data_IF_874187559456
#
_entry.id   IF_874187559456
#
_cell.length_a   1.000
_cell.length_b   1.000
_cell.length_c   1.000
_cell.angle_alpha   90.00
_cell.angle_beta   90.00
_cell.angle_gamma   90.00
#
_symmetry.space_group_name_H-M   'P 1'
#
loop_
_entity.id
_entity.type
_entity.pdbx_description
1 polymer ?
#
# COMPACT_ATOMS: atom_id res chain seq x y z
N UNK A 1 -6.52 44.31 12.52
CA UNK A 1 -6.25 43.06 12.54
C UNK A 1 -4.89 43.02 13.53
N UNK A 2 -5.06 42.21 14.43
CA UNK A 2 -3.68 42.73 15.22
C UNK A 2 -2.20 42.17 14.91
N UNK A 3 -1.43 43.05 15.08
CA UNK A 3 0.37 43.21 14.49
C UNK A 3 0.77 42.02 15.54
N UNK A 4 1.23 40.97 14.10
CA UNK A 4 1.92 39.77 14.87
C UNK A 4 3.58 40.19 15.75
N UNK A 5 4.01 41.02 15.52
CA UNK A 5 4.84 42.11 16.20
C UNK A 5 4.46 41.96 17.78
N UNK A 6 3.29 42.56 17.97
CA UNK A 6 2.32 42.91 19.43
C UNK A 6 2.15 41.81 19.68
N UNK A 7 1.60 40.52 18.55
CA UNK A 7 1.24 39.44 19.76
C UNK A 7 2.50 38.75 20.29
N UNK A 8 3.70 38.87 19.97
CA UNK A 8 4.84 38.06 20.34
C UNK A 8 5.35 39.00 20.83
N UNK A 9 4.40 40.10 21.43
CA UNK A 9 5.72 41.17 22.11
C UNK A 9 6.94 41.98 21.99
N UNK A 10 7.25 41.54 20.76
CA UNK A 10 8.88 41.79 20.03
C UNK A 10 8.77 43.06 19.05
N UNK A 11 9.71 43.49 18.71
CA UNK A 11 10.26 44.78 18.48
C UNK A 11 10.18 43.83 16.51
N UNK A 12 9.81 45.11 15.62
CA UNK A 12 10.19 44.76 13.83
C UNK A 12 11.20 44.43 13.65
N UNK A 13 12.14 44.63 14.20
CA UNK A 13 14.05 44.60 14.28
C UNK A 13 14.01 43.74 14.92
N UNK A 14 13.16 42.79 15.26
CA UNK A 14 13.79 41.64 15.87
C UNK A 14 14.60 40.52 15.47
N UNK A 15 15.12 39.87 16.47
CA UNK A 15 15.99 38.15 15.58
C UNK A 15 15.04 37.30 15.00
N UNK A 16 15.81 36.33 14.36
CA UNK A 16 15.10 35.02 14.50
C UNK A 16 15.05 34.65 16.29
N UNK A 17 16.66 34.72 16.60
CA UNK A 17 16.13 34.32 18.08
C UNK A 17 15.63 34.59 19.41
N UNK A 18 15.56 36.21 19.08
CA UNK A 18 14.33 37.01 19.76
C UNK A 18 12.83 36.00 19.53
N UNK A 19 12.64 36.12 17.84
CA UNK A 19 11.11 35.20 17.70
C UNK A 19 11.38 33.99 18.93
N UNK A 20 11.83 33.05 18.12
CA UNK A 20 11.92 31.89 18.91
C UNK A 20 12.07 31.63 20.48
N UNK A 21 12.18 32.69 21.01
CA UNK A 21 12.53 33.05 22.27
C UNK A 21 11.21 33.63 23.00
N UNK A 22 10.61 34.37 22.39
CA UNK A 22 9.25 35.10 22.62
C UNK A 22 8.20 34.47 22.14
N UNK A 23 8.44 33.39 21.39
CA UNK A 23 7.16 32.03 21.01
C UNK A 23 7.36 31.18 22.20
N UNK A 24 8.87 30.66 22.41
CA UNK A 24 8.62 29.40 23.24
C UNK A 24 8.05 30.59 24.83
N UNK A 25 7.98 31.16 25.46
CA UNK A 25 8.00 31.67 26.56
C UNK A 25 5.88 31.95 26.48
N UNK A 26 5.73 32.26 25.83
CA UNK A 26 4.09 32.68 25.43
C UNK A 26 3.40 31.33 25.26
N UNK A 27 3.97 30.31 24.10
CA UNK A 27 3.51 29.20 24.15
C UNK A 27 3.17 28.22 25.75
N UNK A 28 4.38 28.75 26.35
CA UNK A 28 4.55 28.16 27.91
C UNK A 28 3.61 28.21 28.35
N UNK A 29 3.13 29.87 28.76
CA UNK A 29 2.66 30.65 29.51
C UNK A 29 0.57 30.08 29.02
N UNK A 30 0.74 30.09 27.78
CA UNK A 30 -0.94 30.35 27.16
C UNK A 30 -1.34 28.67 26.54
N UNK A 31 -0.55 27.48 27.48
CA UNK A 31 -0.68 26.60 26.94
C UNK A 31 -2.23 25.73 27.51
N UNK A 32 -2.77 25.23 26.72
CA UNK A 32 -4.59 25.04 26.98
C UNK A 32 -4.68 23.86 28.21
N UNK A 33 -3.64 23.50 28.51
CA UNK A 33 -3.29 22.56 29.52
C UNK A 33 -2.51 22.95 31.07
N UNK A 34 -2.27 24.18 31.15
CA UNK A 34 -2.07 24.81 31.89
C UNK A 34 -3.28 25.79 33.01
N UNK A 35 -3.21 25.79 34.17
CA UNK A 35 -3.94 26.43 35.19
C UNK A 35 -3.82 28.36 34.23
N UNK A 36 -4.20 28.58 33.86
CA UNK A 36 -4.12 29.83 33.51
C UNK A 36 -4.35 29.94 31.90
N UNK A 37 -4.28 29.53 30.94
CA UNK A 37 -3.89 28.92 29.67
C UNK A 37 -5.21 29.76 29.05
N UNK A 38 -4.94 29.94 27.50
CA UNK A 38 -5.96 30.66 26.76
C UNK A 38 -5.79 30.22 25.39
N UNK A 39 -7.00 29.28 25.32
CA UNK A 39 -6.99 28.74 23.49
C UNK A 39 -6.81 29.78 22.45
N UNK A 40 -7.56 30.79 22.99
CA UNK A 40 -7.33 31.90 21.53
C UNK A 40 -6.38 32.79 21.71
N UNK A 41 -5.48 32.61 22.49
CA UNK A 41 -4.19 33.50 22.57
C UNK A 41 -2.67 32.57 22.10
N UNK A 42 -3.15 31.30 22.80
CA UNK A 42 -2.52 30.49 22.11
C UNK A 42 -2.34 30.11 20.20
N UNK A 43 -3.48 30.28 19.53
CA UNK A 43 -3.65 30.22 17.96
C UNK A 43 -3.08 31.63 17.85
N UNK A 44 -3.34 32.75 18.35
CA UNK A 44 -2.97 33.56 17.54
C UNK A 44 -1.46 34.10 17.74
N UNK A 45 -0.79 33.38 19.23
CA UNK A 45 0.55 33.54 19.22
C UNK A 45 1.73 32.00 18.03
N UNK A 46 1.00 30.47 17.97
CA UNK A 46 0.98 29.94 17.12
C UNK A 46 1.34 30.58 15.47
N UNK A 47 0.23 31.52 15.18
CA UNK A 47 -0.27 32.50 13.58
C UNK A 47 0.87 33.31 13.38
N UNK A 48 0.98 34.10 14.51
CA UNK A 48 2.55 34.87 14.29
C UNK A 48 3.77 34.37 14.55
N UNK A 49 3.93 32.75 15.15
CA UNK A 49 5.19 32.36 14.82
C UNK A 49 5.45 31.91 13.52
N UNK A 50 4.29 31.52 12.74
CA UNK A 50 4.46 30.41 11.68
C UNK A 50 4.92 31.38 10.52
N UNK A 51 4.03 33.31 10.62
CA UNK A 51 4.64 34.58 9.99
C UNK A 51 5.95 34.52 10.03
N UNK A 52 6.04 34.87 10.98
CA UNK A 52 7.37 35.67 11.69
C UNK A 52 8.83 34.90 11.76
N UNK A 53 8.37 33.45 12.10
CA UNK A 53 9.63 32.64 12.02
C UNK A 53 10.79 31.90 10.59
N UNK A 54 9.47 32.18 9.52
CA UNK A 54 10.19 32.46 8.09
C UNK A 54 9.96 33.57 7.54
N UNK A 55 11.77 33.82 6.89
CA UNK A 55 12.17 34.94 6.03
C UNK A 55 11.40 35.31 5.39
N UNK A 56 11.02 34.64 4.44
CA UNK A 56 10.29 34.71 3.20
C UNK A 56 8.63 35.35 3.57
N UNK A 57 8.04 34.72 4.19
CA UNK A 57 6.55 35.12 4.72
C UNK A 57 6.88 36.27 5.72
N UNK A 58 7.59 36.63 6.86
CA UNK A 58 8.04 37.56 7.35
C UNK A 58 8.27 39.12 6.33
N UNK A 59 8.72 38.78 5.17
CA UNK A 59 8.97 39.78 4.02
C UNK A 59 7.66 40.27 3.40
N UNK A 60 6.81 39.05 3.37
CA UNK A 60 5.52 39.15 2.67
C UNK A 60 4.77 39.88 3.52
N UNK A 61 4.32 40.01 4.76
CA UNK A 61 3.92 40.58 6.22
C UNK A 61 4.24 41.92 6.29
N UNK A 62 5.47 41.90 6.35
CA UNK A 62 6.14 43.41 6.44
C UNK A 62 5.94 44.54 5.40
N UNK A 63 5.53 43.86 3.96
CA UNK A 63 5.29 44.52 2.83
C UNK A 63 4.33 44.85 2.18
N UNK A 64 3.30 44.09 3.14
CA UNK A 64 1.91 43.86 2.60
C UNK A 64 0.75 43.84 3.59
N UNK A 65 1.27 43.69 4.73
CA UNK A 65 0.36 43.78 6.13
C UNK A 65 -0.48 42.06 6.20
N UNK A 66 0.00 41.28 5.16
CA UNK A 66 -0.33 39.64 4.79
C UNK A 66 0.27 38.88 4.53
N UNK A 67 0.24 37.42 4.41
CA UNK A 67 0.66 36.42 3.76
C UNK A 67 -0.32 36.13 2.59
N UNK A 68 0.88 36.12 1.87
CA UNK A 68 0.32 35.34 0.26
C UNK A 68 0.29 33.76 -0.15
N UNK A 69 -0.42 32.69 0.50
CA UNK A 69 -0.19 31.66 0.46
C UNK A 69 -0.36 31.19 -0.76
N UNK A 70 0.28 30.81 -1.86
CA UNK A 70 0.12 30.49 -3.13
C UNK A 70 -0.89 29.04 -3.22
N UNK A 71 -1.93 29.05 -3.10
CA UNK A 71 -3.21 28.10 -3.42
C UNK A 71 -4.49 28.79 -4.00
N UNK A 72 -4.78 29.07 -4.65
CA UNK A 72 -6.30 29.15 -5.32
C UNK A 72 -7.13 30.77 -5.23
N UNK A 73 -7.06 31.45 -6.50
CA UNK A 73 -7.55 32.07 -7.47
C UNK A 73 -8.90 31.35 -7.64
N UNK A 74 -10.11 32.44 -7.79
CA UNK A 74 -11.63 31.71 -7.88
C UNK A 74 -11.95 30.59 -6.90
N UNK A 75 -12.45 31.65 -5.93
CA UNK A 75 -14.07 31.23 -5.31
C UNK A 75 -14.72 32.03 -4.71
N UNK A 76 -15.84 32.84 -5.33
CA UNK A 76 -16.65 33.69 -4.71
C UNK A 76 -18.34 32.79 -4.25
N UNK A 77 -18.08 32.78 -3.02
CA UNK A 77 -19.23 31.79 -2.31
C UNK A 77 -19.21 31.42 -0.64
N UNK A 78 -19.30 32.46 0.06
CA UNK A 78 -20.02 31.55 1.48
C UNK A 78 -19.92 30.21 1.85
N UNK A 79 -19.38 30.49 2.93
CA UNK A 79 -19.63 29.91 4.21
C UNK A 79 -19.24 28.18 4.32
N UNK A 80 -17.77 27.84 4.97
CA UNK A 80 -17.66 26.45 5.78
C UNK A 80 -16.86 27.26 6.32
N UNK A 81 -16.25 27.09 7.41
CA UNK A 81 -16.08 26.00 8.94
C UNK A 81 -14.34 25.41 7.86
N UNK A 82 -13.72 25.99 8.90
CA UNK A 82 -12.50 26.01 9.73
C UNK A 82 -12.53 24.46 10.80
N UNK A 83 -12.60 23.06 9.60
CA UNK A 83 -12.33 21.71 10.23
C UNK A 83 -10.97 20.99 10.06
N UNK A 84 -10.51 20.88 11.79
CA UNK A 84 -9.34 20.42 11.70
C UNK A 84 -9.28 18.99 11.36
N UNK A 85 -8.49 18.48 10.44
CA UNK A 85 -8.61 17.58 10.15
C UNK A 85 -6.39 17.10 9.49
N UNK A 86 -6.13 16.55 10.63
CA UNK A 86 -4.71 16.50 10.01
C UNK A 86 -3.52 16.66 10.61
N UNK A 87 -3.05 16.65 12.06
CA UNK A 87 -1.86 16.40 12.30
C UNK A 87 -1.37 15.73 13.66
N UNK A 88 -0.16 14.96 14.01
CA UNK A 88 -0.24 13.94 14.36
C UNK A 88 0.69 14.25 15.58
N UNK A 89 -0.06 14.54 16.84
CA UNK A 89 0.87 14.18 18.47
C UNK A 89 0.25 13.77 19.20
N UNK A 90 0.14 12.22 19.25
CA UNK A 90 -0.43 11.44 20.24
C UNK A 90 0.46 10.54 21.12
N UNK A 91 1.29 10.81 21.81
CA UNK A 91 1.96 10.14 23.08
C UNK A 91 3.43 9.55 22.53
N UNK A 92 4.43 10.58 23.21
CA UNK A 92 5.29 9.67 23.73
C UNK A 92 6.62 9.30 23.05
N UNK A 93 7.79 10.32 23.21
CA UNK A 93 9.57 10.01 23.46
C UNK A 93 9.73 10.57 22.26
N UNK A 94 10.87 11.49 22.60
CA UNK A 94 12.02 12.01 22.71
C UNK A 94 12.38 12.08 21.16
N UNK A 95 12.84 13.60 20.49
CA UNK A 95 13.68 13.16 19.06
C UNK A 95 15.00 14.21 19.21
N UNK A 96 16.26 13.07 19.36
CA UNK A 96 17.29 13.69 19.01
C UNK A 96 16.91 13.33 17.23
N UNK A 97 17.65 14.42 17.03
CA UNK A 97 18.04 14.88 15.27
C UNK A 97 18.68 13.80 14.59
N UNK A 98 17.98 12.59 13.59
CA UNK A 98 18.88 12.04 12.91
C UNK A 98 18.61 12.23 11.36
N UNK A 99 20.05 12.40 11.21
CA UNK A 99 20.18 13.01 9.63
C UNK A 99 19.87 11.89 8.93
N UNK A 100 19.47 10.32 8.95
CA UNK A 100 18.87 9.20 7.96
C UNK A 100 17.32 9.26 7.67
N UNK A 101 16.27 10.31 8.36
CA UNK A 101 15.04 10.62 8.06
C UNK A 101 14.83 11.55 7.16
N UNK A 102 15.49 11.39 6.16
CA UNK A 102 15.56 12.74 4.78
C UNK A 102 15.10 11.13 3.24
N UNK A 103 15.23 10.07 3.17
CA UNK A 103 15.50 9.06 2.74
C UNK A 103 13.53 9.19 2.00
N UNK A 104 12.80 9.38 3.11
CA UNK A 104 11.11 8.66 3.01
C UNK A 104 10.34 9.33 3.20
N UNK A 105 10.35 10.76 2.60
CA UNK A 105 9.50 11.75 2.86
C UNK A 105 9.22 12.26 1.55
N UNK A 106 8.43 11.81 0.49
CA UNK A 106 7.64 12.21 -0.66
C UNK A 106 6.50 13.36 -0.60
N UNK A 107 7.36 14.86 -0.15
CA UNK A 107 6.55 15.78 -0.73
C UNK A 107 7.48 17.10 -0.81
N UNK A 108 9.09 16.97 -0.70
CA UNK A 108 9.88 17.97 -0.38
C UNK A 108 10.75 18.17 -1.80
N UNK A 109 10.02 17.74 -2.79
CA UNK A 109 10.89 17.04 -3.75
C UNK A 109 10.53 18.40 -4.65
N UNK A 110 10.09 19.18 -5.58
CA UNK A 110 9.49 19.99 -5.51
C UNK A 110 10.62 21.25 -5.32
N UNK A 111 10.88 21.54 -4.29
CA UNK A 111 11.34 22.01 -3.72
C UNK A 111 12.86 22.58 -3.56
N UNK A 112 13.64 21.40 -3.82
CA UNK A 112 15.07 20.74 -3.57
C UNK A 112 15.39 20.99 -5.26
N UNK A 113 14.80 20.41 -5.69
CA UNK A 113 14.68 20.38 -7.69
C UNK A 113 14.91 21.74 -8.24
N UNK A 114 14.30 22.64 -7.82
CA UNK A 114 14.72 23.99 -8.35
C UNK A 114 15.88 24.59 -7.44
N UNK A 115 16.53 24.18 -6.41
CA UNK A 115 17.97 24.92 -5.65
C UNK A 115 19.11 24.07 -6.57
N UNK A 116 18.77 22.79 -6.43
CA UNK A 116 19.50 21.97 -7.45
C UNK A 116 19.91 22.03 -9.31
N UNK A 117 18.86 22.53 -9.74
CA UNK A 117 18.52 22.77 -11.19
C UNK A 117 19.88 24.50 -11.63
N UNK A 118 19.77 25.16 -10.38
CA UNK A 118 21.02 26.28 -10.13
C UNK A 118 22.02 25.77 -10.41
N UNK A 119 22.28 24.65 -10.07
CA UNK A 119 24.00 24.05 -9.75
C UNK A 119 24.37 23.05 -10.96
N UNK A 120 23.06 23.59 -12.43
CA UNK A 120 23.41 22.69 -13.24
C UNK A 120 23.39 21.18 -13.64
N UNK A 121 22.90 20.53 -12.25
CA UNK A 121 22.53 18.89 -12.65
C UNK A 121 21.51 19.15 -13.17
N UNK A 122 21.15 18.60 -14.64
CA UNK A 122 19.64 18.81 -15.07
C UNK A 122 19.62 17.28 -15.07
N UNK A 123 18.98 16.11 -13.71
CA UNK A 123 18.35 15.38 -14.12
C UNK A 123 17.09 15.03 -15.75
N UNK A 124 17.87 14.11 -16.27
CA UNK A 124 17.10 14.35 -17.80
C UNK A 124 15.66 13.53 -17.36
N UNK A 125 15.22 13.89 -17.62
CA UNK A 125 13.14 13.60 -16.75
C UNK A 125 12.66 13.02 -18.39
N UNK A 126 13.04 11.41 -18.04
CA UNK A 126 12.47 10.43 -19.31
C UNK A 126 11.06 10.98 -19.70
N UNK A 127 10.38 11.77 -20.70
CA UNK A 127 9.37 11.90 -21.11
C UNK A 127 7.95 10.37 -20.93
N UNK A 128 8.81 9.20 -21.35
CA UNK A 128 8.21 8.22 -21.41
C UNK A 128 7.48 7.29 -20.25
N UNK A 129 6.26 6.93 -20.63
CA UNK A 129 5.78 6.48 -19.16
C UNK A 129 6.41 4.91 -19.08
N UNK A 130 6.40 4.98 -17.99
CA UNK A 130 6.92 3.70 -17.09
C UNK A 130 5.63 2.31 -17.58
N UNK A 131 5.82 1.19 -18.26
CA UNK A 131 4.62 0.21 -18.07
C UNK A 131 4.03 0.40 -16.81
N UNK A 132 2.71 -0.13 -17.47
CA UNK A 132 1.97 0.07 -16.42
C UNK A 132 1.61 -1.71 -15.31
N UNK A 133 1.48 -1.17 -14.18
CA UNK A 133 1.54 -2.28 -13.24
C UNK A 133 0.07 -3.28 -13.57
N UNK A 134 0.04 -4.05 -13.28
CA UNK A 134 -0.69 -5.36 -13.20
C UNK A 134 -1.30 -6.18 -11.96
N UNK A 135 -2.50 -5.98 -11.99
CA UNK A 135 -3.15 -7.32 -11.10
C UNK A 135 -3.69 -8.44 -11.32
N UNK A 136 -2.91 -9.37 -10.67
CA UNK A 136 -3.68 -11.20 -10.95
C UNK A 136 -4.08 -11.86 -10.09
N UNK A 137 -5.27 -11.80 -10.41
CA UNK A 137 -5.69 -13.57 -9.42
C UNK A 137 -5.14 -14.70 -9.69
N UNK A 138 -4.31 -15.41 -8.75
CA UNK A 138 -3.35 -17.02 -8.89
C UNK A 138 -4.93 -18.05 -7.52
N UNK A 139 -5.83 -18.30 -8.49
CA UNK A 139 -6.20 -19.71 -7.74
C UNK A 139 -5.72 -20.82 -6.95
N UNK A 140 -5.32 -20.70 -5.59
CA UNK A 140 -4.63 -22.41 -5.02
C UNK A 140 -5.75 -22.96 -4.45
N UNK A 141 -5.24 -24.33 -4.01
CA UNK A 141 -5.88 -24.92 -3.31
C UNK A 141 -5.17 -24.85 -1.80
N UNK A 142 -6.26 -25.34 -0.63
CA UNK A 142 -5.48 -25.42 0.55
C UNK A 142 -4.51 -26.37 1.10
N UNK A 143 -4.33 -27.42 0.16
CA UNK A 143 -2.93 -28.05 0.29
C UNK A 143 -2.10 -27.45 0.05
N UNK A 144 -2.29 -26.43 -1.45
CA UNK A 144 -0.65 -26.20 -1.74
C UNK A 144 -0.40 -24.67 -1.56
N UNK A 145 -1.68 -24.27 -0.01
CA UNK A 145 -1.32 -23.12 0.83
C UNK A 145 -0.79 -23.64 1.81
N UNK A 146 -0.92 -24.56 2.15
CA UNK A 146 -0.23 -25.87 3.23
C UNK A 146 1.35 -25.99 3.15
N UNK A 147 1.48 -26.50 1.87
CA UNK A 147 2.82 -27.28 1.73
C UNK A 147 3.36 -25.99 1.02
N UNK A 148 3.19 -25.17 0.52
CA UNK A 148 4.05 -24.40 -0.60
C UNK A 148 3.79 -25.08 -1.82
N UNK A 149 3.94 -23.92 -2.98
CA UNK A 149 3.93 -24.55 -4.81
C UNK A 149 4.58 -23.44 -5.37
N UNK A 150 5.10 -23.67 -6.07
CA UNK A 150 5.35 -23.30 -7.53
C UNK A 150 4.87 -23.35 -8.64
N UNK A 151 3.98 -22.23 -9.34
CA UNK A 151 3.14 -21.63 -10.01
C UNK A 151 3.51 -20.95 -11.23
N UNK A 152 3.14 -21.40 -12.74
CA UNK A 152 3.51 -20.74 -13.47
C UNK A 152 2.02 -19.87 -14.16
N UNK A 153 2.14 -18.73 -14.34
CA UNK A 153 0.70 -17.60 -14.58
C UNK A 153 1.08 -17.47 -16.14
N UNK A 154 0.28 -17.63 -17.25
CA UNK A 154 0.11 -17.11 -18.71
C UNK A 154 -0.75 -15.98 -18.80
N UNK A 155 -0.35 -14.75 -18.92
CA UNK A 155 -1.07 -13.65 -19.49
C UNK A 155 -0.69 -12.41 -20.51
N UNK A 156 -1.52 -11.93 -21.23
CA UNK A 156 -1.37 -11.05 -21.91
C UNK A 156 -0.96 -9.76 -21.30
N UNK A 157 0.16 -9.49 -21.76
CA UNK A 157 0.97 -7.94 -22.15
C UNK A 157 1.59 -7.22 -22.95
N UNK A 158 2.05 -6.41 -22.88
CA UNK A 158 3.19 -5.51 -23.65
C UNK A 158 4.32 -5.60 -23.07
N UNK A 159 5.38 -6.71 -23.81
CA UNK A 159 6.72 -6.76 -23.43
C UNK A 159 7.36 -6.36 -24.71
N UNK A 160 8.71 -5.76 -24.19
CA UNK A 160 9.79 -5.44 -25.00
C UNK A 160 10.07 -6.11 -26.30
N UNK A 161 9.70 -5.17 -27.31
CA UNK A 161 10.35 -5.90 -28.71
C UNK A 161 11.01 -6.22 -28.98
N UNK A 162 11.62 -7.72 -28.94
CA UNK A 162 12.87 -8.15 -29.33
C UNK A 162 13.40 -7.71 -30.45
N UNK A 163 12.83 -7.69 -31.21
CA UNK A 163 13.51 -6.99 -32.81
C UNK A 163 14.51 -5.86 -32.18
N UNK A 164 14.14 -4.95 -32.04
CA UNK A 164 14.18 -3.19 -31.54
C UNK A 164 14.98 -3.12 -29.86
N UNK A 165 15.47 -4.62 -29.48
CA UNK A 165 15.67 -4.27 -27.92
C UNK A 165 14.65 -3.28 -27.32
N UNK A 166 13.09 -3.06 -27.48
CA UNK A 166 12.57 -1.69 -26.85
C UNK A 166 12.80 -0.65 -27.58
N UNK A 167 13.69 -0.36 -28.13
CA UNK A 167 14.11 1.45 -28.20
C UNK A 167 13.03 2.30 -29.41
N UNK A 168 12.31 0.78 -30.04
CA UNK A 168 11.42 1.60 -31.09
C UNK A 168 12.13 1.72 -32.73
N UNK A 169 13.25 1.75 -32.62
CA UNK A 169 14.25 2.34 -34.10
C UNK A 169 14.76 0.91 -34.64
N UNK A 170 14.64 0.83 -36.02
CA UNK A 170 15.47 0.05 -36.90
C UNK A 170 16.83 -0.52 -36.07
N UNK A 171 17.12 -1.49 -35.37
CA UNK A 171 18.48 -1.75 -34.70
C UNK A 171 19.52 -1.31 -35.80
N UNK A 172 19.67 -1.64 -37.48
CA UNK A 172 20.69 -1.04 -38.45
C UNK A 172 20.84 0.17 -38.31
N UNK A 173 19.22 0.95 -38.31
CA UNK A 173 19.19 2.53 -39.03
C UNK A 173 19.65 3.65 -37.50
N UNK A 174 19.78 2.86 -36.65
CA UNK A 174 19.99 3.63 -35.19
C UNK A 174 18.89 4.96 -34.99
N UNK A 175 19.45 6.02 -34.32
CA UNK A 175 18.89 7.16 -33.80
C UNK A 175 19.59 8.21 -34.29
N UNK A 176 18.85 9.56 -35.56
CA UNK A 176 19.37 10.80 -35.50
C UNK A 176 19.16 11.33 -34.30
N UNK A 177 20.14 12.82 -33.92
CA UNK A 177 19.41 13.53 -33.13
C UNK A 177 18.51 14.60 -33.46
N UNK A 178 17.46 14.99 -33.07
CA UNK A 178 16.20 16.00 -33.43
C UNK A 178 16.60 17.29 -33.28
N UNK A 179 16.84 17.40 -34.74
CA UNK A 179 16.65 19.15 -35.23
C UNK A 179 15.79 20.39 -34.63
N UNK A 180 14.76 19.95 -34.31
CA UNK A 180 14.08 20.97 -34.27
C UNK A 180 14.51 21.27 -32.31
N UNK A 181 15.01 20.29 -31.30
CA UNK A 181 15.71 20.90 -30.33
C UNK A 181 17.12 20.59 -30.37
N UNK A 182 17.53 20.59 -30.70
CA UNK A 182 18.97 19.82 -31.08
C UNK A 182 19.65 18.83 -29.73
N UNK A 183 18.70 18.46 -29.82
CA UNK A 183 19.21 16.54 -28.72
C UNK A 183 18.34 16.84 -27.18
N UNK A 184 17.74 18.49 -27.19
CA UNK A 184 17.05 19.16 -25.89
C UNK A 184 16.14 18.20 -25.62
N UNK A 185 15.30 17.82 -26.34
CA UNK A 185 14.20 16.53 -25.99
C UNK A 185 12.81 17.92 -25.86
N UNK A 186 13.29 19.08 -25.64
CA UNK A 186 12.10 20.10 -24.80
C UNK A 186 12.17 21.39 -26.38
N UNK A 187 11.31 22.16 -25.72
CA UNK A 187 11.61 23.56 -27.26
C UNK A 187 11.24 24.41 -26.17
N UNK A 188 11.30 25.67 -26.60
CA UNK A 188 11.21 26.92 -25.44
C UNK A 188 10.52 27.79 -26.44
N UNK A 189 8.95 27.96 -25.64
CA UNK A 189 8.31 28.73 -26.70
C UNK A 189 7.79 30.26 -25.82
N UNK A 190 8.20 31.28 -26.15
CA UNK A 190 8.08 32.33 -25.72
C UNK A 190 6.85 32.87 -26.17
N UNK A 191 6.10 33.46 -25.02
CA UNK A 191 4.74 34.50 -25.60
C UNK A 191 4.92 35.31 -25.01
N UNK A 192 4.80 36.43 -25.73
CA UNK A 192 4.84 38.07 -25.22
C UNK A 192 3.13 38.37 -24.57
N UNK A 193 3.23 38.64 -23.60
CA UNK A 193 1.85 38.93 -22.79
C UNK A 193 2.36 40.30 -22.29
N UNK A 194 0.87 40.86 -21.96
CA UNK A 194 0.51 42.44 -21.90
C UNK A 194 1.46 42.42 -20.47
N UNK A 195 1.64 41.47 -19.51
CA UNK A 195 2.57 41.37 -18.59
C UNK A 195 4.05 41.26 -18.19
N UNK A 196 4.46 41.09 -19.96
CA UNK A 196 6.07 40.52 -20.46
C UNK A 196 6.48 39.51 -20.76
N UNK A 197 7.72 38.84 -21.08
CA UNK A 197 7.77 37.58 -21.95
C UNK A 197 7.13 36.92 -20.79
N UNK A 198 6.65 35.31 -20.84
CA UNK A 198 6.29 34.34 -20.51
C UNK A 198 6.70 33.52 -21.02
N UNK A 199 7.64 32.49 -20.82
CA UNK A 199 8.60 31.29 -21.62
C UNK A 199 7.78 30.00 -20.89
N UNK A 200 7.20 29.31 -21.48
CA UNK A 200 6.58 28.07 -21.63
C UNK A 200 8.07 27.04 -22.46
N UNK A 201 8.07 26.08 -21.31
CA UNK A 201 9.20 24.67 -22.06
C UNK A 201 7.59 23.95 -22.14
N UNK A 202 7.97 23.23 -23.54
CA UNK A 202 7.01 22.28 -23.88
C UNK A 202 8.26 20.86 -24.60
N UNK A 203 7.54 19.58 -24.14
CA UNK A 203 8.38 18.95 -24.65
C UNK A 203 8.37 19.16 -26.57
N UNK A 204 9.18 18.58 -27.02
CA UNK A 204 9.33 18.70 -28.62
C UNK A 204 8.64 17.54 -28.94
N UNK A 205 7.51 18.08 -29.93
CA UNK A 205 6.63 17.64 -30.40
C UNK A 205 7.38 16.25 -31.67
N UNK A 206 8.65 16.82 -32.00
CA UNK A 206 9.45 16.06 -33.43
C UNK A 206 9.78 14.60 -32.64
N UNK A 207 10.50 14.84 -31.78
CA UNK A 207 11.29 13.88 -30.88
C UNK A 207 10.44 13.46 -29.63
N UNK A 208 9.00 14.14 -29.45
CA UNK A 208 8.23 13.37 -28.02
C UNK A 208 9.21 13.32 -26.96
N UNK A 209 10.47 14.20 -26.74
CA UNK A 209 11.16 14.35 -25.50
C UNK A 209 12.47 13.93 -25.46
N UNK A 210 12.61 13.05 -26.58
CA UNK A 210 13.82 12.13 -26.79
C UNK A 210 14.89 13.17 -26.60
N UNK A 211 15.14 13.73 -27.73
CA UNK A 211 16.01 14.38 -28.19
C UNK A 211 16.64 13.32 -29.18
N UNK A 212 16.42 12.60 -29.86
CA UNK A 212 16.53 11.81 -31.20
C UNK A 212 15.52 11.18 -31.87
N UNK A 213 15.63 11.37 -32.58
CA UNK A 213 14.58 10.53 -33.67
C UNK A 213 15.00 9.26 -34.26
N UNK A 214 14.20 8.15 -34.26
CA UNK A 214 14.39 7.11 -35.55
C UNK A 214 14.20 7.04 -36.60
N UNK A 215 15.95 7.42 -37.48
CA UNK A 215 16.07 6.88 -38.76
C UNK A 215 15.09 6.16 -39.29
N UNK A 216 14.96 4.98 -39.11
CA UNK A 216 13.66 4.11 -39.58
C UNK A 216 13.03 3.58 -38.32
N UNK A 217 11.76 3.83 -38.44
CA UNK A 217 11.24 3.02 -37.22
C UNK A 217 11.04 1.22 -37.33
N UNK A 218 11.51 1.01 -36.31
CA UNK A 218 11.28 -0.61 -36.21
C UNK A 218 10.03 -1.31 -36.92
N UNK A 219 10.04 -2.28 -37.94
CA UNK A 219 8.86 -2.84 -38.40
C UNK A 219 7.88 -3.62 -37.33
N UNK A 220 8.45 -4.47 -36.47
CA UNK A 220 7.53 -5.19 -35.95
C UNK A 220 6.52 -4.58 -34.56
N UNK A 221 6.83 -3.61 -34.29
CA UNK A 221 6.54 -2.75 -33.34
C UNK A 221 5.85 -1.31 -33.38
N UNK A 222 6.42 -0.86 -34.81
CA UNK A 222 5.53 0.33 -35.25
C UNK A 222 6.12 1.50 -35.18
N UNK A 223 7.47 1.23 -34.02
CA UNK A 223 8.03 2.55 -33.54
C UNK A 223 7.63 2.98 -31.86
N UNK A 224 7.04 1.92 -31.38
CA UNK A 224 6.45 1.91 -29.99
C UNK A 224 7.73 1.49 -29.16
N UNK A 225 7.85 0.52 -29.53
CA UNK A 225 8.80 0.01 -28.60
C UNK A 225 8.91 -1.04 -27.73
N UNK A 226 7.14 -1.81 -28.12
CA UNK A 226 6.81 -2.95 -27.04
C UNK A 226 5.48 -3.50 -28.20
N UNK A 227 5.63 -4.76 -28.21
CA UNK A 227 4.65 -5.75 -28.98
C UNK A 227 3.60 -6.58 -27.97
N UNK A 228 2.21 -6.67 -27.67
CA UNK A 228 1.57 -7.66 -27.52
C UNK A 228 1.78 -9.09 -27.50
N UNK A 229 1.96 -9.69 -26.29
CA UNK A 229 2.51 -10.89 -26.30
C UNK A 229 1.96 -11.68 -24.98
N UNK A 230 2.00 -13.30 -25.31
CA UNK A 230 1.87 -14.01 -23.71
C UNK A 230 2.86 -14.00 -23.10
N UNK A 231 2.92 -13.44 -21.84
CA UNK A 231 3.80 -13.29 -20.95
C UNK A 231 3.89 -14.40 -19.59
N UNK A 232 4.88 -15.29 -19.60
CA UNK A 232 4.85 -16.47 -18.18
C UNK A 232 5.66 -16.06 -17.42
N UNK A 233 5.14 -15.99 -15.70
CA UNK A 233 5.92 -15.56 -14.95
C UNK A 233 5.29 -17.21 -14.01
N UNK A 234 6.66 -17.49 -13.17
CA UNK A 234 6.84 -18.01 -12.48
C UNK A 234 6.33 -17.41 -10.54
N UNK A 235 5.52 -17.85 -9.96
CA UNK A 235 5.02 -17.19 -8.74
C UNK A 235 5.72 -18.91 -7.83
N UNK A 236 6.20 -17.50 -6.77
CA UNK A 236 6.80 -18.72 -5.21
C UNK A 236 5.13 -18.68 -4.24
N UNK A 237 4.81 -19.74 -4.11
CA UNK A 237 3.82 -19.63 -2.66
C UNK A 237 4.57 -20.13 -1.48
N UNK A 238 4.27 -19.35 -0.96
CA UNK A 238 5.25 -19.69 0.81
C UNK A 238 3.98 -20.67 1.03
N UNK A 239 4.66 -21.58 2.15
CA UNK A 239 3.88 -22.29 2.75
C UNK A 239 3.41 -21.56 3.82
N UNK A 240 1.63 -21.15 4.11
CA UNK A 240 1.28 -20.76 5.26
C UNK A 240 0.25 -19.19 4.96
N UNK A 241 0.94 -19.45 3.17
CA UNK A 241 -0.39 -17.91 2.26
C UNK A 241 -1.17 -17.86 2.73
N UNK A 242 -1.76 -16.43 3.13
CA UNK A 242 -3.23 -16.22 3.78
C UNK A 242 -4.13 -15.73 2.30
N UNK A 243 -5.50 -16.21 2.20
CA UNK A 243 -6.29 -15.34 0.82
C UNK A 243 -5.79 -14.32 1.19
N UNK A 244 -6.59 -13.58 0.02
CA UNK A 244 -5.85 -12.05 -0.41
C UNK A 244 -4.91 -11.68 -0.40
N UNK A 245 -3.74 -12.45 0.40
CA UNK A 245 -2.59 -11.67 -0.08
C UNK A 245 -1.92 -11.86 -1.27
N UNK A 246 -0.76 -10.64 -1.39
CA UNK A 246 -0.33 -10.27 -2.07
C UNK A 246 1.00 -10.25 -2.61
N UNK A 247 1.29 -11.08 -3.70
CA UNK A 247 2.80 -11.17 -4.06
C UNK A 247 3.13 -10.13 -5.10
N UNK A 248 3.69 -9.46 -4.73
CA UNK A 248 5.05 -8.59 -5.63
C UNK A 248 5.83 -8.91 -6.57
N UNK A 249 5.98 -9.06 -7.75
CA UNK A 249 6.67 -9.40 -8.73
C UNK A 249 7.34 -7.98 -9.25
N UNK A 250 8.49 -7.83 -9.35
CA UNK A 250 9.05 -6.46 -9.57
C UNK A 250 9.66 -6.54 -11.26
N UNK A 251 9.03 -5.24 -11.81
CA UNK A 251 9.24 -4.97 -13.34
C UNK A 251 9.09 -6.54 -14.20
N UNK A 252 7.77 -7.67 -13.48
CA UNK A 252 6.70 -8.56 -14.40
C UNK A 252 5.82 -8.16 -14.75
N UNK A 253 5.55 -6.89 -14.97
CA UNK A 253 4.73 -6.07 -15.39
C UNK A 253 4.46 -5.62 -16.88
N UNK A 254 3.44 -4.47 -17.82
CA UNK A 254 4.15 -4.16 -19.06
C UNK A 254 5.07 -3.66 -18.95
N UNK A 255 5.91 -4.20 -20.61
CA UNK A 255 6.83 -2.65 -21.20
C UNK A 255 6.75 -1.50 -20.94
N UNK A 256 7.72 -0.57 -20.57
CA UNK A 256 7.51 1.41 -21.00
C UNK A 256 7.62 1.25 -21.97
N UNK A 257 7.15 2.10 -22.46
CA UNK A 257 7.51 2.66 -24.43
C UNK A 257 8.90 2.96 -24.29
N UNK A 258 9.85 3.14 -25.34
CA UNK A 258 10.76 2.95 -25.90
C UNK A 258 11.87 3.03 -24.88
N UNK A 259 12.43 1.81 -24.46
CA UNK A 259 13.26 1.26 -22.94
C UNK A 259 13.06 2.04 -22.03
N UNK A 260 11.54 2.55 -21.69
CA UNK A 260 11.39 2.90 -19.99
C UNK A 260 11.43 1.44 -19.36
N UNK A 261 11.41 1.59 -18.13
CA UNK A 261 11.01 1.34 -16.91
C UNK A 261 9.66 -0.02 -16.89
N UNK A 262 9.83 -1.29 -16.93
CA UNK A 262 8.34 -1.92 -16.81
C UNK A 262 7.85 -1.64 -15.35
N UNK A 263 6.29 -2.18 -15.47
CA UNK A 263 5.62 -2.04 -14.10
C UNK A 263 6.06 -3.27 -13.63
N UNK A 264 5.08 -3.77 -12.81
CA UNK A 264 5.15 -4.63 -11.51
C UNK A 264 3.99 -5.71 -11.93
N UNK A 265 3.78 -7.11 -11.26
CA UNK A 265 2.76 -7.69 -11.18
C UNK A 265 2.28 -8.19 -9.67
N UNK A 266 1.38 -7.54 -8.99
CA UNK A 266 1.01 -7.80 -7.91
C UNK A 266 -0.27 -8.69 -8.29
N UNK A 267 0.15 -10.31 -7.50
CA UNK A 267 -0.45 -11.45 -7.80
C UNK A 267 -1.31 -11.78 -6.21
N UNK A 268 -2.68 -11.76 -6.52
CA UNK A 268 -3.64 -12.02 -5.28
C UNK A 268 -3.51 -13.39 -5.58
N UNK A 269 -3.72 -13.80 -4.32
CA UNK A 269 -4.14 -15.17 -3.95
C UNK A 269 -5.62 -15.39 -3.61
N UNK A 270 -5.67 -15.81 -3.79
CA UNK A 270 -7.29 -16.40 -3.57
C UNK A 270 -7.19 -18.03 -3.32
N UNK A 271 -8.04 -18.60 -1.99
CA UNK A 271 -7.60 -20.45 -1.79
C UNK A 271 -9.13 -20.56 -2.25
N UNK A 272 -9.37 -21.67 -2.92
CA UNK A 272 -10.51 -22.37 -3.41
C UNK A 272 -10.99 -22.87 -1.95
N UNK A 273 -12.50 -23.09 -1.81
CA UNK A 273 -13.43 -23.70 -1.05
C UNK A 273 -12.86 -24.95 -0.99
N UNK A 274 -12.63 -25.84 0.42
CA UNK A 274 -12.12 -27.23 0.32
C UNK A 274 -13.66 -28.07 0.90
N UNK A 275 -13.53 -29.14 0.41
CA UNK A 275 -14.77 -29.85 0.66
C UNK A 275 -15.16 -30.06 1.89
N UNK A 276 -13.92 -30.83 2.88
CA UNK A 276 -13.86 -31.09 4.01
C UNK A 276 -13.20 -29.83 5.23
N UNK A 277 -12.63 -28.96 5.00
CA UNK A 277 -12.17 -28.23 5.44
C UNK A 277 -12.50 -26.48 5.51
N UNK A 278 -12.55 -25.75 6.67
CA UNK A 278 -13.04 -24.35 6.19
C UNK A 278 -11.86 -23.82 7.12
N UNK A 279 -10.94 -22.46 6.48
CA UNK A 279 -9.60 -22.28 6.92
C UNK A 279 -10.02 -21.18 7.95
N UNK A 280 -10.10 -20.79 9.08
CA UNK A 280 -10.03 -19.51 9.76
C UNK A 280 -8.53 -19.31 10.68
N UNK A 281 -7.86 -17.53 9.95
CA UNK A 281 -6.35 -17.42 10.40
C UNK A 281 -5.66 -18.88 9.86
N UNK A 282 -5.19 -19.47 11.42
CA UNK A 282 -3.62 -20.45 11.06
C UNK A 282 -4.85 -21.82 11.54
N UNK A 283 -6.44 -21.34 12.04
CA UNK A 283 -6.29 -22.69 12.54
C UNK A 283 -7.59 -23.26 11.27
N UNK A 284 -7.86 -24.62 11.07
CA UNK A 284 -9.00 -25.40 10.18
C UNK A 284 -9.38 -26.00 11.13
N UNK A 285 -11.26 -25.50 10.83
CA UNK A 285 -12.20 -26.47 10.77
C UNK A 285 -13.18 -27.01 10.17
N UNK A 286 -13.04 -28.54 10.66
CA UNK A 286 -13.63 -29.78 10.50
C UNK A 286 -14.62 -29.90 10.98
N UNK A 287 -15.73 -30.76 10.53
CA UNK A 287 -17.09 -31.09 10.70
C UNK A 287 -16.57 -32.55 10.59
N UNK A 288 -16.95 -33.57 11.47
CA UNK A 288 -16.65 -35.09 12.20
C UNK A 288 -18.22 -35.38 12.18
N UNK A 289 -18.50 -36.35 11.29
CA UNK A 289 -19.41 -36.71 10.84
C UNK A 289 -19.26 -38.09 12.42
N UNK A 290 -20.32 -37.94 13.34
CA UNK A 290 -20.09 -38.86 14.88
C UNK A 290 -21.31 -39.51 14.97
N UNK A 291 -21.58 -40.73 15.42
CA UNK A 291 -22.68 -41.53 16.16
C UNK A 291 -22.67 -41.60 17.57
N UNK A 292 -24.38 -41.19 18.10
CA UNK A 292 -23.92 -41.04 19.45
C UNK A 292 -23.58 -42.33 19.98
N UNK A 293 -23.84 -43.17 20.20
CA UNK A 293 -23.66 -44.50 20.48
C UNK A 293 -21.98 -44.74 20.29
N UNK A 294 -21.33 -44.21 19.78
CA UNK A 294 -19.65 -44.28 19.78
C UNK A 294 -19.36 -42.83 20.57
N UNK A 295 -19.79 -42.51 20.74
CA UNK A 295 -19.57 -41.23 21.80
C UNK A 295 -19.36 -41.69 23.32
N UNK A 296 -21.29 -42.35 23.05
CA UNK A 296 -21.50 -42.86 24.88
C UNK A 296 -20.30 -44.61 25.24
N UNK A 297 -20.30 -44.86 24.41
CA UNK A 297 -19.26 -45.86 24.78
C UNK A 297 -17.71 -45.26 24.66
N UNK A 298 -17.44 -44.26 24.82
CA UNK A 298 -16.26 -43.94 24.83
C UNK A 298 -14.95 -44.26 23.51
N UNK A 299 -15.94 -44.16 22.27
CA UNK A 299 -14.95 -45.15 20.91
C UNK A 299 -13.97 -43.63 20.80
N UNK A 300 -12.50 -44.15 20.55
CA UNK A 300 -11.75 -43.39 19.61
C UNK A 300 -12.31 -42.90 18.30
N UNK A 301 -12.22 -41.67 17.50
CA UNK A 301 -12.52 -41.48 15.97
C UNK A 301 -11.05 -40.95 15.51
N UNK A 302 -11.12 -40.88 14.34
CA UNK A 302 -9.67 -40.71 13.83
C UNK A 302 -10.53 -39.13 12.40
N UNK A 303 -9.71 -38.48 12.26
CA UNK A 303 -9.69 -37.65 11.53
C UNK A 303 -8.08 -37.65 10.59
N UNK A 304 -8.45 -37.20 9.31
CA UNK A 304 -7.90 -36.79 8.17
C UNK A 304 -6.77 -35.48 8.47
N UNK A 305 -5.96 -35.03 8.70
CA UNK A 305 -5.32 -33.63 8.93
C UNK A 305 -5.31 -33.37 7.05
N UNK A 306 -4.88 -31.97 6.81
CA UNK A 306 -4.91 -31.44 5.55
C UNK A 306 -3.40 -32.37 4.60
N UNK A 307 -2.15 -32.93 5.47
CA UNK A 307 -1.11 -33.47 5.07
C UNK A 307 -1.77 -34.82 4.92
N UNK A 308 -3.09 -35.04 4.85
CA UNK A 308 -3.21 -36.90 4.82
C UNK A 308 -3.10 -37.64 5.77
N UNK A 309 -2.25 -37.19 7.10
CA UNK A 309 -1.78 -38.13 8.33
C UNK A 309 -3.19 -38.14 9.28
N UNK A 310 -3.27 -39.75 9.75
CA UNK A 310 -4.69 -39.86 10.92
C UNK A 310 -3.88 -39.28 11.81
N UNK A 311 -5.29 -38.53 12.67
CA UNK A 311 -4.77 -38.29 13.90
C UNK A 311 -5.91 -38.84 14.67
N UNK A 312 -5.35 -39.63 15.79
CA UNK A 312 -6.94 -39.99 16.75
C UNK A 312 -7.29 -39.06 17.71
N UNK A 313 -8.75 -38.96 18.48
CA UNK A 313 -9.31 -38.14 19.21
C UNK A 313 -10.12 -38.87 20.36
N UNK A 314 -10.21 -38.62 21.07
CA UNK A 314 -11.55 -39.34 21.85
C UNK A 314 -12.25 -38.25 22.79
N UNK A 315 -13.53 -38.35 22.56
CA UNK A 315 -14.39 -37.14 23.33
C UNK A 315 -14.16 -37.59 24.82
N UNK A 316 -14.32 -36.90 25.60
CA UNK A 316 -14.00 -37.55 27.37
C UNK A 316 -15.56 -37.53 27.48
N UNK A 317 -15.49 -37.88 28.61
CA UNK A 317 -16.83 -38.34 29.45
C UNK A 317 -17.49 -36.74 30.02
N UNK A 318 -18.71 -36.35 29.68
CA UNK A 318 -19.20 -35.59 30.18
C UNK A 318 -18.70 -34.19 29.20
N UNK A 319 -18.40 -34.22 28.18
CA UNK A 319 -18.38 -33.29 27.19
C UNK A 319 -19.28 -32.81 26.54
N UNK A 320 -19.50 -31.38 26.14
CA UNK A 320 -20.80 -31.30 25.69
C UNK A 320 -20.62 -30.79 24.40
N UNK A 321 -21.16 -31.91 23.81
CA UNK A 321 -21.45 -31.98 22.16
C UNK A 321 -21.75 -30.66 21.66
N UNK A 322 -21.73 -29.50 21.86
CA UNK A 322 -21.64 -28.50 20.93
C UNK A 322 -20.50 -27.76 20.88
N UNK A 323 -19.53 -27.95 22.33
CA UNK A 323 -18.84 -27.09 22.07
C UNK A 323 -17.95 -27.93 21.00
N UNK A 324 -16.15 -27.61 20.89
CA UNK A 324 -15.14 -27.93 19.78
C UNK A 324 -14.15 -28.86 20.26
N UNK A 325 -13.18 -29.59 20.07
CA UNK A 325 -12.48 -30.35 20.04
C UNK A 325 -11.45 -30.04 19.72
N UNK A 326 -10.42 -29.62 19.73
CA UNK A 326 -8.99 -28.78 19.58
C UNK A 326 -7.80 -29.90 19.16
N UNK A 327 -7.18 -30.28 18.06
CA UNK A 327 -6.21 -31.25 18.14
C UNK A 327 -5.17 -30.10 17.80
N UNK A 328 -3.79 -29.63 18.45
CA UNK A 328 -3.00 -28.79 18.45
C UNK A 328 -1.82 -28.45 17.30
N UNK A 329 -1.27 -28.15 16.68
CA UNK A 329 -0.14 -28.08 15.69
C UNK A 329 -1.12 -28.87 14.53
N UNK A 330 -2.24 -29.29 14.37
CA UNK A 330 -2.92 -29.57 13.20
C UNK A 330 -3.70 -29.03 12.20
N UNK A 331 -3.47 -27.80 11.85
CA UNK A 331 -4.15 -26.49 11.45
C UNK A 331 -3.06 -26.46 10.10
N UNK A 332 -3.35 -24.79 9.82
CA UNK A 332 -2.40 -24.24 8.89
C UNK A 332 -0.85 -23.98 8.90
N UNK A 333 0.34 -24.10 8.44
CA UNK A 333 1.33 -23.63 9.07
C UNK A 333 0.96 -21.85 8.58
N UNK A 334 1.96 -21.23 9.78
CA UNK A 334 2.19 -19.88 9.97
C UNK A 334 3.23 -19.41 9.06
N UNK A 335 2.95 -18.21 8.26
CA UNK A 335 3.53 -17.69 7.17
C UNK A 335 4.79 -17.21 8.46
N UNK A 336 6.00 -17.70 7.38
CA UNK A 336 7.51 -17.03 8.26
C UNK A 336 7.71 -17.83 9.44
N UNK A 337 6.99 -19.18 10.06
CA UNK A 337 7.29 -20.25 11.30
C UNK A 337 7.07 -21.33 10.77
N UNK A 338 7.92 -22.21 11.27
CA UNK A 338 7.76 -23.52 11.53
C UNK A 338 6.79 -24.00 12.26
N UNK A 339 5.65 -23.07 13.28
CA UNK A 339 5.26 -23.48 14.00
C UNK A 339 3.06 -23.70 13.18
N UNK A 340 2.66 -24.53 13.59
CA UNK A 340 1.40 -24.86 12.94
C UNK A 340 0.21 -24.37 14.06
N UNK A 341 -0.99 -23.66 13.22
CA UNK A 341 -2.23 -23.44 13.99
C UNK A 341 -2.64 -25.01 14.60
N UNK A 342 -4.24 -24.55 14.94
CA UNK A 342 -5.16 -25.76 15.44
C UNK A 342 -6.16 -26.16 14.23
N UNK A 343 -6.18 -27.86 14.69
CA UNK A 343 -7.94 -28.52 14.01
C UNK A 343 -8.55 -28.14 14.74
N UNK A 344 -9.62 -27.79 14.62
CA UNK A 344 -10.91 -27.67 15.26
C UNK A 344 -11.95 -28.16 15.09
N UNK A 345 -12.00 -29.68 15.89
CA UNK A 345 -13.22 -30.39 15.30
C UNK A 345 -14.54 -30.19 15.85
N UNK A 346 -15.35 -29.95 14.84
CA UNK A 346 -16.88 -29.47 15.24
C UNK A 346 -17.98 -31.18 14.92
N UNK A 347 -18.34 -30.87 15.82
CA UNK A 347 -19.06 -32.75 15.80
C UNK A 347 -20.39 -32.46 15.26
N UNK A 348 -20.79 -33.27 14.30
CA UNK A 348 -21.72 -33.27 13.62
C UNK A 348 -22.49 -34.71 13.69
N UNK A 349 -23.53 -34.63 14.70
CA UNK A 349 -24.16 -35.70 15.42
C UNK A 349 -25.12 -36.85 14.08
N UNK A 350 -24.84 -37.74 13.94
CA UNK A 350 -25.45 -39.15 12.77
C UNK A 350 -26.20 -39.56 13.36
N UNK A 351 -28.21 -38.90 13.74
CA UNK A 351 -28.96 -39.81 14.21
C UNK A 351 -29.30 -41.08 12.92
N UNK A 352 -29.77 -41.92 13.84
CA UNK A 352 -30.48 -43.26 12.57
C UNK A 352 -31.99 -42.87 12.20
N UNK A 353 -32.33 -43.11 10.56
CA UNK A 353 -33.59 -42.23 10.74
C UNK A 353 -34.51 -43.06 10.95
N UNK A 354 -33.97 -44.81 11.46
CA UNK A 354 -35.13 -45.87 11.75
C UNK A 354 -34.40 -46.59 12.83
N UNK A 355 -35.52 -47.09 13.96
CA UNK A 355 -34.96 -48.09 15.11
C UNK A 355 -36.08 -49.22 14.88
N UNK A 356 -35.12 -50.25 15.08
CA UNK A 356 -35.88 -51.84 15.00
C UNK A 356 -36.42 -51.46 16.49
N UNK A 357 -37.69 -52.76 16.86
CA UNK A 357 -38.17 -52.74 17.92
C UNK A 357 -37.62 -53.05 19.10
N UNK A 358 -36.19 -53.85 18.77
CA UNK A 358 -35.18 -53.86 19.87
C UNK A 358 -34.19 -52.53 20.12
N UNK A 359 -34.40 -51.94 19.10
CA UNK A 359 -33.41 -51.29 19.52
C UNK A 359 -34.22 -49.82 20.29
N UNK A 360 -35.60 -49.70 20.27
CA UNK A 360 -36.45 -49.02 21.46
C UNK A 360 -36.17 -49.37 22.20
N UNK A 361 -36.21 -51.25 22.53
CA UNK A 361 -36.20 -51.81 24.13
C UNK A 361 -35.09 -51.19 24.89
N UNK A 362 -33.98 -51.30 23.79
CA UNK A 362 -32.78 -51.16 24.73
C UNK A 362 -32.54 -49.91 25.18
N UNK A 363 -33.33 -48.88 23.80
CA UNK A 363 -32.76 -47.07 24.37
C UNK A 363 -33.86 -46.94 25.60
N UNK A 364 -35.04 -47.54 25.81
CA UNK A 364 -36.06 -47.55 27.11
C UNK A 364 -35.20 -47.87 28.77
N UNK A 365 -34.56 -49.05 27.97
CA UNK A 365 -33.71 -49.46 29.10
C UNK A 365 -32.26 -48.89 29.83
N UNK A 366 -32.08 -48.42 28.88
CA UNK A 366 -31.26 -47.31 29.15
C UNK A 366 -31.17 -45.75 29.43
N UNK A 367 -32.73 -45.43 29.26
CA UNK A 367 -33.01 -44.03 29.80
C UNK A 367 -33.33 -44.63 31.43
N UNK A 368 -34.42 -45.31 31.98
CA UNK A 368 -34.23 -46.24 33.09
C UNK A 368 -32.76 -45.91 33.72
N UNK A 369 -31.95 -46.25 33.19
CA UNK A 369 -31.08 -46.03 33.80
C UNK A 369 -29.55 -44.72 33.92
N UNK A 370 -30.00 -43.76 33.32
CA UNK A 370 -29.92 -42.37 33.11
C UNK A 370 -30.59 -41.37 34.33
N UNK A 371 -32.15 -41.83 34.41
CA UNK A 371 -32.85 -41.43 35.38
C UNK A 371 -32.43 -41.38 36.52
#
# INVERSE_FOLDING_TARGET
MADYYNILGINKSASEEEIKKAYRRLAHKFHPDKAGGDEKKFKEINEAYQVLSNKQKRAQYDRFGRVFDGASGFSSGAGREWGFEGWPFGQGVEFGFDPSAFEDGGDLGGIFESIFEGLGVRKKRRTYQRGADMELVLEISLEEAFSGAQKSLRFDAWISCAACGGQGADAKSGFKTCGRCDGRGEVRENQKTFFGDFSRIRPCVECEGEGRIPQKRCHACGGTGRIRYAKEIAVDIQQGIGDGQLIKIVGAGEAGMRGATAGDVYVRIKTRTHAQFRRDGDNLHYRAKVNLVDILLGKSFEVLTIEGKKVHFTIPEGFNLRDSIRIRGAGMPRLGSHECGDLIVELDLATPKYFSSKAKEILEDLRKELE
#
